data_IF_182377879569
#
_entry.id   IF_182377879569
#
_cell.length_a   1.000
_cell.length_b   1.000
_cell.length_c   1.000
_cell.angle_alpha   90.00
_cell.angle_beta   90.00
_cell.angle_gamma   90.00
#
_symmetry.space_group_name_H-M   'P 1'
#
loop_
_entity.id
_entity.type
_entity.pdbx_description
1 polymer ?
#
# COMPACT_ATOMS: atom_id res chain seq x y z
N UNK A 1 15.01 -9.42 5.62
CA UNK A 1 15.77 -9.78 4.36
C UNK A 1 15.38 -10.64 3.80
N UNK A 2 15.11 -10.28 2.17
CA UNK A 2 14.68 -11.97 1.58
C UNK A 2 15.67 -12.50 1.07
N UNK A 3 15.37 -13.44 1.15
CA UNK A 3 16.45 -14.70 0.52
C UNK A 3 16.16 -15.26 -1.21
N UNK A 4 16.83 -16.24 -1.71
CA UNK A 4 16.82 -16.86 -2.60
C UNK A 4 15.11 -17.22 -2.37
N UNK A 5 14.06 -16.99 -3.69
CA UNK A 5 13.41 -17.92 -3.66
C UNK A 5 12.60 -17.75 -5.32
N UNK A 6 11.78 -19.03 -5.87
CA UNK A 6 11.46 -19.76 -7.05
C UNK A 6 10.90 -18.71 -7.48
N UNK A 7 10.40 -18.70 -8.53
CA UNK A 7 9.69 -18.40 -9.91
C UNK A 7 8.27 -18.48 -9.35
N UNK A 8 6.99 -17.51 -9.44
CA UNK A 8 5.23 -18.27 -8.80
C UNK A 8 5.48 -18.85 -7.19
N UNK A 9 6.45 -18.36 -6.29
CA UNK A 9 6.38 -18.92 -4.92
C UNK A 9 6.08 -17.86 -3.73
N UNK A 10 4.75 -17.74 -2.93
CA UNK A 10 5.15 -17.19 -2.21
C UNK A 10 6.30 -17.06 -0.84
N UNK A 11 6.60 -15.96 -0.55
CA UNK A 11 7.30 -15.99 0.71
C UNK A 11 6.66 -15.61 2.07
N UNK A 12 6.21 -16.00 3.04
CA UNK A 12 5.41 -15.40 3.86
C UNK A 12 6.36 -15.67 5.51
N UNK A 13 6.81 -14.62 5.88
CA UNK A 13 7.82 -14.60 6.78
C UNK A 13 6.90 -14.22 8.16
N UNK A 14 6.69 -14.72 9.30
CA UNK A 14 6.46 -14.91 10.48
C UNK A 14 6.57 -13.24 11.03
N UNK A 15 5.66 -12.43 11.58
CA UNK A 15 6.47 -11.26 12.29
C UNK A 15 7.39 -11.29 13.71
N UNK A 16 7.22 -12.65 13.94
CA UNK A 16 8.47 -12.68 14.76
C UNK A 16 9.94 -12.58 13.50
N UNK A 17 9.94 -13.37 12.72
CA UNK A 17 11.19 -13.25 11.70
C UNK A 17 11.56 -11.96 10.93
N UNK A 18 10.25 -11.37 11.08
CA UNK A 18 10.85 -9.63 10.48
C UNK A 18 10.73 -8.83 11.48
N UNK A 19 10.65 -9.08 13.11
CA UNK A 19 10.83 -8.56 13.99
C UNK A 19 9.05 -7.18 14.09
N UNK A 20 8.09 -7.51 13.70
CA UNK A 20 7.00 -7.33 13.35
C UNK A 20 6.05 -7.35 14.63
N UNK A 21 6.86 -7.73 15.77
CA UNK A 21 5.69 -7.83 16.71
C UNK A 21 6.03 -6.75 18.01
N UNK A 22 4.44 -6.43 18.40
CA UNK A 22 4.67 -5.44 19.36
C UNK A 22 3.89 -5.94 20.96
N UNK A 23 4.58 -5.02 21.84
CA UNK A 23 4.60 -5.53 23.04
C UNK A 23 2.73 -5.04 23.15
N UNK A 24 2.77 -6.02 24.43
CA UNK A 24 0.49 -5.71 24.71
C UNK A 24 0.30 -4.23 24.74
N UNK A 25 1.22 -3.60 25.27
CA UNK A 25 0.81 -2.16 25.59
C UNK A 25 1.43 -1.03 24.35
N UNK A 26 1.77 -1.42 23.41
CA UNK A 26 2.07 -0.94 22.51
C UNK A 26 1.08 -0.85 20.91
N UNK A 27 0.92 -0.13 20.29
CA UNK A 27 -0.35 -0.05 19.16
C UNK A 27 0.53 1.23 17.95
N UNK A 28 0.69 0.61 16.77
CA UNK A 28 1.65 0.98 15.36
C UNK A 28 0.92 1.52 14.35
N UNK A 29 1.45 2.49 13.91
CA UNK A 29 1.04 2.63 12.28
C UNK A 29 2.21 2.73 11.19
N UNK A 30 2.01 2.47 9.88
CA UNK A 30 2.96 2.53 9.02
C UNK A 30 2.95 3.78 8.08
N UNK A 31 3.62 4.47 7.96
CA UNK A 31 3.79 5.81 7.27
C UNK A 31 3.92 5.30 5.77
N UNK A 32 5.14 4.91 5.56
CA UNK A 32 5.89 4.86 4.41
C UNK A 32 6.16 3.44 4.00
N UNK A 33 6.54 2.85 2.76
CA UNK A 33 7.69 1.55 2.71
C UNK A 33 8.72 1.67 1.76
N UNK A 34 9.74 1.24 1.88
CA UNK A 34 11.42 1.75 1.58
C UNK A 34 11.55 0.43 0.95
N UNK A 35 11.58 -0.09 -0.26
CA UNK A 35 11.97 -1.12 -1.04
C UNK A 35 13.37 -1.35 -1.97
N UNK A 36 14.15 -2.24 -1.58
CA UNK A 36 15.56 -2.25 -2.05
C UNK A 36 15.59 -3.73 -2.95
N UNK A 37 14.93 -3.31 -4.70
CA UNK A 37 14.57 -4.21 -4.95
C UNK A 37 16.30 -5.22 -5.30
N UNK A 38 15.99 -6.71 -6.37
CA UNK A 38 16.72 -7.64 -5.87
C UNK A 38 16.91 -7.29 -7.33
N UNK A 39 18.57 -7.04 -7.49
CA UNK A 39 19.30 -7.23 -8.76
C UNK A 39 20.65 -7.20 -9.06
N UNK A 40 21.02 -8.28 -10.01
CA UNK A 40 22.04 -9.09 -9.97
C UNK A 40 23.18 -8.04 -10.52
N UNK A 41 24.55 -8.69 -10.42
CA UNK A 41 25.90 -7.48 -10.79
C UNK A 41 25.99 -7.14 -11.74
N UNK A 42 25.15 -7.75 -12.78
CA UNK A 42 24.85 -7.20 -14.43
C UNK A 42 24.17 -6.25 -14.48
N UNK A 43 23.24 -5.70 -13.91
CA UNK A 43 22.67 -4.46 -13.53
C UNK A 43 20.61 -5.21 -13.81
N UNK A 44 21.00 -6.66 -14.15
CA UNK A 44 19.47 -7.34 -14.35
C UNK A 44 18.52 -7.49 -13.53
N UNK A 45 17.62 -7.13 -13.28
CA UNK A 45 16.79 -6.94 -12.40
C UNK A 45 15.71 -8.50 -12.03
N UNK A 46 15.62 -8.44 -10.72
CA UNK A 46 14.71 -9.58 -10.72
C UNK A 46 13.09 -9.68 -10.16
N UNK A 47 12.30 -10.42 -10.39
CA UNK A 47 11.00 -10.44 -10.61
C UNK A 47 10.47 -10.32 -9.06
N UNK A 48 10.46 -9.54 -8.52
CA UNK A 48 9.50 -9.40 -7.17
C UNK A 48 8.42 -8.45 -7.14
N UNK A 49 7.26 -9.31 -8.27
CA UNK A 49 6.67 -8.95 -8.14
C UNK A 49 5.69 -8.37 -7.33
N UNK A 50 5.44 -8.82 -6.36
CA UNK A 50 4.26 -8.25 -5.06
C UNK A 50 4.76 -8.55 -4.03
N UNK A 51 4.40 -7.41 -3.55
CA UNK A 51 4.54 -7.19 -1.67
C UNK A 51 3.36 -6.90 -1.60
N UNK A 52 2.80 -7.36 -0.13
CA UNK A 52 1.55 -7.39 0.22
C UNK A 52 1.94 -6.76 1.85
N UNK A 53 1.44 -6.22 2.08
CA UNK A 53 1.39 -6.07 3.74
C UNK A 53 -0.04 -6.82 4.87
N UNK A 54 0.49 -7.34 5.42
CA UNK A 54 -0.30 -8.61 6.72
C UNK A 54 -0.27 -7.89 7.90
N UNK A 55 -1.28 -7.60 8.36
CA UNK A 55 -1.91 -6.08 9.73
C UNK A 55 -2.56 -7.66 10.30
N UNK A 56 -2.07 -7.68 11.72
CA UNK A 56 -2.47 -8.72 12.66
C UNK A 56 -3.48 -9.74 12.14
N UNK A 57 -2.49 -10.23 11.53
CA UNK A 57 -2.84 -11.38 10.63
C UNK A 57 -3.76 -10.98 9.29
N UNK A 58 -3.81 -9.75 9.15
CA UNK A 58 -5.04 -9.55 7.83
C UNK A 58 -4.06 -9.17 6.25
N UNK A 59 -4.66 -10.03 5.56
CA UNK A 59 -3.94 -9.52 4.25
C UNK A 59 -4.48 -7.84 3.91
N UNK A 60 -3.69 -6.90 3.52
CA UNK A 60 -3.86 -5.51 3.14
C UNK A 60 -4.02 -5.27 1.53
N UNK A 61 -3.70 -6.45 1.12
CA UNK A 61 -3.72 -6.67 -0.47
C UNK A 61 -4.60 -5.79 -1.72
N UNK A 62 -5.75 -6.17 -1.03
CA UNK A 62 -6.94 -4.88 -1.59
C UNK A 62 -6.75 -3.42 -1.74
N UNK A 63 -5.81 -2.89 -0.69
CA UNK A 63 -5.72 -1.50 -0.42
C UNK A 63 -4.35 -1.30 -0.95
N UNK A 64 -3.35 -2.09 -0.60
CA UNK A 64 -1.71 -2.24 -0.32
C UNK A 64 -1.43 -2.86 -1.49
N UNK A 65 -1.00 -3.05 -2.45
CA UNK A 65 -0.25 -3.98 -3.38
C UNK A 65 1.00 -2.71 -3.74
N UNK A 66 2.42 -3.47 -3.74
CA UNK A 66 3.45 -2.92 -4.03
C UNK A 66 4.48 -3.43 -4.78
N UNK A 67 4.55 -3.08 -6.01
CA UNK A 67 5.48 -3.77 -6.52
C UNK A 67 7.22 -3.65 -6.31
N UNK A 68 8.06 -4.33 -6.30
CA UNK A 68 9.20 -4.78 -5.69
C UNK A 68 10.47 -4.35 -7.06
N UNK A 69 9.99 -4.84 -8.14
CA UNK A 69 11.06 -5.10 -9.66
C UNK A 69 11.30 -3.62 -9.82
N UNK A 70 12.61 -3.49 -10.03
CA UNK A 70 13.47 -2.06 -10.22
C UNK A 70 13.26 -1.18 -11.13
N UNK A 71 12.52 -1.41 -11.61
CA UNK A 71 12.01 -0.41 -13.06
C UNK A 71 10.20 0.03 -12.84
N UNK A 72 9.79 -0.61 -11.49
CA UNK A 72 8.23 -0.65 -11.87
C UNK A 72 7.93 -0.27 -9.87
N UNK A 73 9.24 -0.24 -9.34
CA UNK A 73 9.22 -0.15 -7.77
C UNK A 73 8.46 1.14 -7.65
N UNK A 74 7.31 1.07 -6.92
CA UNK A 74 7.06 2.23 -5.68
C UNK A 74 7.05 2.97 -4.73
N UNK A 75 8.27 2.29 -3.92
CA UNK A 75 8.19 2.79 -2.95
C UNK A 75 9.91 2.61 -2.99
N UNK A 76 10.79 3.60 -3.94
CA UNK A 76 12.30 3.07 -3.98
C UNK A 76 12.93 3.85 -2.32
N UNK A 77 14.27 3.44 -2.49
CA UNK A 77 14.82 4.16 -1.23
C UNK A 77 14.78 5.67 -1.67
N UNK A 78 15.15 6.35 -0.27
CA UNK A 78 14.84 8.04 -0.31
C UNK A 78 15.95 8.61 -0.84
N UNK A 79 17.18 7.95 -1.25
CA UNK A 79 18.37 8.43 -1.96
C UNK A 79 17.52 8.24 -3.55
N UNK A 80 17.15 7.99 -3.73
CA UNK A 80 16.28 7.68 -5.21
C UNK A 80 15.58 8.29 -5.54
N UNK A 81 14.88 9.02 -4.72
CA UNK A 81 14.00 10.13 -5.22
C UNK A 81 13.85 11.66 -5.49
N UNK A 82 13.99 11.97 -6.76
CA UNK A 82 14.07 12.96 -7.04
C UNK A 82 12.92 14.05 -6.30
N UNK A 83 13.74 15.04 -5.41
CA UNK A 83 13.27 15.81 -4.09
C UNK A 83 12.83 15.16 -2.96
N UNK A 84 13.21 14.03 -3.00
CA UNK A 84 13.33 12.73 -1.63
C UNK A 84 11.72 13.08 -1.21
N UNK A 85 10.72 13.29 -2.07
CA UNK A 85 9.27 13.08 -1.74
C UNK A 85 8.70 11.57 -1.81
N UNK A 86 8.71 10.75 -0.86
CA UNK A 86 8.18 9.53 -0.57
C UNK A 86 6.65 9.82 -0.58
N UNK A 87 6.05 8.93 -1.28
CA UNK A 87 5.14 8.52 -0.99
C UNK A 87 4.33 7.91 0.47
N UNK A 88 3.39 8.64 1.31
CA UNK A 88 2.78 7.94 2.23
C UNK A 88 1.56 7.56 2.39
N UNK A 89 1.15 6.56 3.24
CA UNK A 89 -0.31 5.86 3.00
C UNK A 89 -1.09 6.57 3.77
N UNK A 90 -0.37 7.68 4.89
CA UNK A 90 -0.98 8.97 5.19
C UNK A 90 -0.60 9.73 5.75
N UNK A 91 -0.63 10.74 7.04
CA UNK A 91 0.07 11.87 7.77
C UNK A 91 -0.03 11.20 9.03
N UNK A 92 0.90 10.93 9.46
CA UNK A 92 1.08 9.77 11.00
C UNK A 92 0.29 11.16 12.09
N UNK A 93 0.11 10.49 13.50
CA UNK A 93 -0.38 11.22 14.39
C UNK A 93 -1.55 12.13 14.30
N UNK A 94 -2.07 12.55 13.05
CA UNK A 94 -2.98 12.94 12.90
C UNK A 94 -4.33 12.78 12.93
N UNK A 95 -5.22 13.35 13.51
CA UNK A 95 -7.13 13.16 14.19
C UNK A 95 -8.24 13.63 12.59
N UNK A 96 -7.35 14.29 11.60
CA UNK A 96 -8.13 14.30 10.51
C UNK A 96 -8.37 12.84 9.87
N UNK A 97 -9.67 12.49 10.20
CA UNK A 97 -9.62 11.24 9.31
C UNK A 97 -9.48 10.61 7.89
N UNK A 98 -9.25 11.85 7.14
CA UNK A 98 -9.21 11.61 5.65
C UNK A 98 -7.15 11.60 5.64
N UNK A 99 -6.59 12.21 6.51
CA UNK A 99 -5.31 12.22 6.75
C UNK A 99 -4.64 11.08 7.34
N UNK A 100 -5.57 10.54 8.31
CA UNK A 100 -5.02 9.27 9.49
C UNK A 100 -5.23 7.98 8.93
N UNK A 101 -4.52 7.68 7.26
CA UNK A 101 -4.87 6.55 6.58
C UNK A 101 -3.19 6.02 6.68
N UNK A 102 -2.76 6.12 7.21
CA UNK A 102 -1.48 5.29 7.77
C UNK A 102 -2.18 3.75 8.38
N UNK A 103 -0.90 2.93 8.09
CA UNK A 103 -1.60 1.50 8.41
C UNK A 103 -1.32 1.03 9.46
N UNK A 104 -2.18 0.56 10.58
CA UNK A 104 -3.17 0.83 11.86
C UNK A 104 -2.52 -0.55 11.91
N UNK A 105 -2.12 -1.58 12.83
CA UNK A 105 -1.95 -2.90 13.85
C UNK A 105 -1.42 -2.54 14.85
N UNK A 106 -2.24 -3.76 15.71
CA UNK A 106 -2.34 -3.53 17.20
C UNK A 106 -1.25 -4.60 17.91
N UNK A 107 -0.93 -5.76 16.91
CA UNK A 107 -0.49 -7.02 17.81
C UNK A 107 1.03 -7.31 16.83
N UNK A 108 0.61 -7.54 15.47
CA UNK A 108 1.99 -7.55 14.93
C UNK A 108 1.72 -7.05 12.98
N UNK A 109 3.07 -7.00 12.13
CA UNK A 109 2.65 -6.62 10.89
C UNK A 109 3.66 -7.60 10.37
N UNK A 110 3.44 -8.09 9.28
CA UNK A 110 4.24 -8.84 8.76
C UNK A 110 4.37 -8.53 6.70
N UNK A 111 4.81 -9.15 5.46
CA UNK A 111 4.70 -9.27 4.44
C UNK A 111 4.99 -10.12 3.85
N UNK A 112 3.97 -10.44 2.88
CA UNK A 112 3.85 -11.44 1.74
C UNK A 112 4.20 -11.13 0.28
N UNK A 113 5.54 -12.11 0.07
CA UNK A 113 5.92 -11.16 -1.19
C UNK A 113 5.95 -12.65 -2.01
N UNK A 114 5.59 -12.40 -3.20
CA UNK A 114 5.06 -13.37 -4.71
C UNK A 114 6.62 -12.87 -5.64
N UNK A 115 7.10 -13.90 -6.34
CA UNK A 115 8.25 -13.71 -7.32
C UNK A 115 7.50 -13.68 -8.65
N UNK A 116 7.54 -13.19 -9.45
CA UNK A 116 7.11 -13.31 -10.99
C UNK A 116 7.32 -14.49 -11.20
N UNK A 117 7.14 -15.15 -12.91
CA UNK A 117 6.82 -16.16 -13.67
C UNK A 117 8.06 -16.96 -14.04
N UNK A 118 8.84 -15.18 -14.73
CA UNK A 118 10.42 -15.71 -15.92
C UNK A 118 11.54 -15.45 -14.75
N UNK A 119 11.37 -14.72 -13.57
CA UNK A 119 13.24 -14.69 -13.37
C UNK A 119 13.10 -14.99 -11.29
N UNK A 120 13.57 -15.98 -11.63
CA UNK A 120 13.83 -16.36 -9.53
C UNK A 120 14.48 -14.96 -9.22
N UNK A 121 14.02 -15.08 -7.87
CA UNK A 121 14.67 -14.05 -6.92
C UNK A 121 16.25 -15.15 -6.52
N UNK A 122 17.68 -14.42 -6.96
CA UNK A 122 18.59 -15.23 -6.50
C UNK A 122 20.05 -14.07 -5.57
N UNK A 123 18.83 -12.51 -5.75
CA UNK A 123 19.82 -11.51 -5.01
C UNK A 123 18.81 -11.04 -3.53
N UNK A 124 19.85 -10.57 -2.59
CA UNK A 124 19.57 -9.93 -1.61
C UNK A 124 18.48 -9.04 -2.10
N UNK A 125 16.87 -8.63 -1.39
CA UNK A 125 16.43 -7.93 -1.39
C UNK A 125 16.06 -7.72 -0.38
N UNK A 126 15.59 -5.96 0.23
CA UNK A 126 14.98 -6.12 1.36
C UNK A 126 14.17 -5.06 1.16
N UNK A 127 13.08 -4.91 2.64
CA UNK A 127 11.75 -3.94 2.45
C UNK A 127 12.02 -3.64 3.93
N UNK A 128 11.57 -2.00 4.04
CA UNK A 128 11.55 -1.66 5.12
C UNK A 128 10.32 -1.05 5.78
N UNK A 129 9.17 -1.00 6.68
CA UNK A 129 8.21 -0.21 7.09
C UNK A 129 8.77 0.42 7.78
N UNK A 130 8.43 2.02 7.78
CA UNK A 130 8.97 2.84 8.39
C UNK A 130 7.45 3.72 8.89
N UNK A 131 7.42 3.76 10.57
CA UNK A 131 6.20 4.21 11.07
C UNK A 131 6.87 4.38 12.45
N UNK A 132 5.34 4.31 13.37
CA UNK A 132 6.17 5.05 14.90
C UNK A 132 4.86 3.53 15.85
N UNK A 133 5.53 3.38 16.70
CA UNK A 133 4.50 2.60 18.06
C UNK A 133 4.66 3.53 19.10
N UNK A 134 3.61 3.49 19.68
CA UNK A 134 3.18 4.00 20.78
C UNK A 134 2.72 3.08 21.80
N UNK A 135 2.94 3.87 22.87
CA UNK A 135 2.45 3.01 24.85
C UNK A 135 0.69 3.51 24.32
N UNK A 136 -0.23 2.86 25.02
CA UNK A 136 -1.67 3.00 24.95
C UNK A 136 -1.55 3.88 25.87
N UNK A 137 -1.06 4.26 26.75
CA UNK A 137 -1.51 5.64 27.71
C UNK A 137 -1.18 6.76 27.13
N UNK A 138 -0.27 6.89 25.76
CA UNK A 138 -0.19 8.28 24.77
C UNK A 138 -0.74 9.10 24.06
N UNK A 139 -1.76 7.65 23.36
CA UNK A 139 -2.59 7.88 22.41
C UNK A 139 -3.69 8.87 22.71
N UNK A 140 -4.06 9.17 23.33
CA UNK A 140 -5.43 10.28 22.98
C UNK A 140 -5.05 11.52 23.83
N UNK A 141 -3.26 11.00 24.38
CA UNK A 141 -2.43 12.32 24.05
C UNK A 141 -2.21 13.44 22.51
N UNK A 142 -1.62 12.19 21.95
CA UNK A 142 -0.91 11.92 20.50
C UNK A 142 -2.34 12.42 19.60
N UNK A 143 -3.13 11.77 19.62
CA UNK A 143 -4.40 12.08 18.78
C UNK A 143 -5.33 12.70 19.25
N UNK A 144 -6.08 12.22 20.56
CA UNK A 144 -7.11 12.89 20.84
C UNK A 144 -8.57 12.10 20.17
N UNK A 145 -9.21 12.90 19.59
CA UNK A 145 -10.09 12.23 19.19
C UNK A 145 -10.45 11.95 17.46
N UNK A 146 -10.32 11.27 16.56
CA UNK A 146 -10.67 10.91 15.53
C UNK A 146 -11.91 11.96 14.94
N UNK A 147 -11.90 12.99 13.94
CA UNK A 147 -13.03 14.43 13.98
C UNK A 147 -14.04 13.62 13.00
N UNK A 148 -14.80 12.75 12.95
CA UNK A 148 -16.12 12.83 11.86
C UNK A 148 -17.13 13.48 13.11
N UNK A 149 -18.07 13.82 11.57
CA UNK A 149 -18.28 13.55 10.39
C UNK A 149 -16.87 14.35 9.24
N UNK A 150 -16.53 13.71 8.45
CA UNK A 150 -15.65 14.51 7.46
C UNK A 150 -15.85 14.29 6.27
N UNK A 151 -15.54 15.28 5.23
CA UNK A 151 -16.13 15.88 3.84
C UNK A 151 -15.17 16.16 3.00
N UNK A 152 -15.28 14.77 2.06
CA UNK A 152 -14.53 14.68 0.54
C UNK A 152 -15.15 15.74 -0.55
N UNK A 153 -14.34 16.90 -0.65
CA UNK A 153 -14.63 18.30 -1.55
C UNK A 153 -14.17 18.47 -3.29
N UNK A 154 -15.08 17.94 -3.54
CA UNK A 154 -14.78 18.23 -5.40
C UNK A 154 -15.70 19.56 -5.63
N UNK A 155 -14.00 20.54 -5.72
CA UNK A 155 -14.40 22.43 -6.01
C UNK A 155 -14.71 22.13 -7.39
N UNK A 156 -14.05 21.18 -8.12
CA UNK A 156 -13.99 21.62 -9.63
C UNK A 156 -15.73 21.04 -10.20
N UNK A 157 -16.50 19.82 -9.68
CA UNK A 157 -17.29 19.71 -9.82
C UNK A 157 -18.47 19.88 -8.94
N UNK A 158 -18.30 21.18 -8.05
CA UNK A 158 -18.80 21.52 -7.15
C UNK A 158 -19.85 20.25 -6.54
N UNK A 159 -19.28 19.09 -6.03
CA UNK A 159 -19.53 17.71 -5.19
C UNK A 159 -18.88 17.98 -3.66
N UNK A 160 -19.41 17.35 -2.95
CA UNK A 160 -19.81 17.08 -1.45
C UNK A 160 -19.80 15.63 -1.24
N UNK A 161 -18.55 14.75 -0.94
CA UNK A 161 -19.01 13.52 -0.26
C UNK A 161 -19.06 13.55 1.52
N UNK A 162 -19.79 13.41 1.72
CA UNK A 162 -20.05 13.48 3.41
C UNK A 162 -19.82 12.05 4.27
N UNK A 163 -19.07 11.59 5.17
CA UNK A 163 -18.31 10.57 5.75
C UNK A 163 -18.80 10.49 6.75
N UNK A 164 -20.07 9.93 7.08
CA UNK A 164 -20.90 10.17 8.74
C UNK A 164 -20.38 9.17 9.49
N UNK A 165 -20.07 9.43 10.69
CA UNK A 165 -19.71 8.71 12.17
C UNK A 165 -19.50 9.32 12.78
N UNK A 166 -19.96 8.66 14.23
CA UNK A 166 -19.57 9.18 15.60
C UNK A 166 -17.87 9.61 15.49
N UNK A 167 -17.36 10.33 15.92
CA UNK A 167 -15.65 10.82 16.75
C UNK A 167 -15.26 10.00 17.03
N UNK A 168 -14.42 9.34 17.53
CA UNK A 168 -13.84 7.96 17.69
C UNK A 168 -12.69 8.54 18.46
N UNK A 169 -12.75 8.54 20.20
CA UNK A 169 -12.04 8.57 20.98
C UNK A 169 -10.53 7.52 20.61
N UNK A 170 -9.25 8.29 20.64
CA UNK A 170 -8.31 7.46 20.32
C UNK A 170 -7.91 7.09 21.41
N UNK A 171 -7.81 5.58 21.39
CA UNK A 171 -7.00 4.77 22.64
C UNK A 171 -6.75 2.96 22.19
N UNK A 172 -6.45 2.24 22.90
CA UNK A 172 -6.21 1.07 22.65
C UNK A 172 -7.02 0.25 22.46
N UNK A 173 -8.12 0.40 22.43
CA UNK A 173 -9.34 -0.31 21.63
C UNK A 173 -9.83 -0.11 21.09
N UNK A 174 -9.86 1.07 20.59
CA UNK A 174 -10.38 2.09 19.44
C UNK A 174 -9.43 2.01 18.13
N UNK A 175 -8.06 1.60 18.53
CA UNK A 175 -6.99 1.82 17.12
C UNK A 175 -7.68 1.21 16.26
N UNK A 176 -7.72 -0.15 16.37
CA UNK A 176 -7.90 -0.90 14.98
C UNK A 176 -9.22 -0.70 13.58
N UNK A 177 -10.29 0.16 14.68
CA UNK A 177 -11.23 0.99 14.27
C UNK A 177 -11.19 2.07 13.77
N UNK A 178 -10.30 2.80 13.36
CA UNK A 178 -9.44 4.45 12.80
C UNK A 178 -8.94 4.15 11.49
N UNK A 179 -9.22 4.86 10.78
CA UNK A 179 -8.96 4.87 9.16
C UNK A 179 -7.35 4.87 9.05
N UNK A 180 -7.55 3.40 8.34
CA UNK A 180 -6.34 2.36 7.37
C UNK A 180 -6.03 1.26 8.58
N UNK A 181 -6.99 1.24 9.20
CA UNK A 181 -7.14 -0.01 10.47
C UNK A 181 -8.03 -0.92 9.55
N UNK A 182 -7.63 -2.33 10.49
CA UNK A 182 -8.23 -3.40 9.60
C UNK A 182 -10.09 -3.16 10.60
N UNK A 183 -10.53 -2.71 11.65
CA UNK A 183 -11.97 -3.31 11.93
C UNK A 183 -12.75 -2.05 12.14
N UNK A 184 -12.58 -1.40 10.57
CA UNK A 184 -13.29 0.10 10.42
C UNK A 184 -14.79 -0.32 10.43
N UNK A 185 -15.74 0.19 10.94
CA UNK A 185 -16.99 0.17 11.00
C UNK A 185 -17.19 1.00 8.98
N UNK A 186 -18.32 1.13 8.34
CA UNK A 186 -18.89 1.59 7.31
C UNK A 186 -18.88 3.15 7.56
N UNK A 187 -18.43 3.89 6.94
CA UNK A 187 -17.43 4.25 5.68
C UNK A 187 -16.19 4.09 5.73
N UNK A 188 -15.73 2.91 5.40
CA UNK A 188 -14.07 2.61 5.64
C UNK A 188 -13.42 3.29 4.68
N UNK A 189 -12.27 4.31 5.51
CA UNK A 189 -11.06 4.83 5.17
C UNK A 189 -9.56 4.45 4.77
N UNK A 190 -9.21 3.46 3.77
CA UNK A 190 -7.73 3.48 3.28
C UNK A 190 -7.00 3.79 2.86
N UNK A 191 -5.54 3.68 2.52
CA UNK A 191 -4.80 3.82 1.44
C UNK A 191 -4.99 2.92 0.33
N UNK A 192 -4.90 3.62 -0.77
CA UNK A 192 -4.73 3.13 -1.68
C UNK A 192 -3.22 3.27 -2.61
N UNK A 193 -2.76 2.14 -2.86
CA UNK A 193 -1.38 2.50 -3.85
C UNK A 193 -1.79 0.70 -4.58
N UNK A 194 -1.87 0.68 -6.07
CA UNK A 194 -1.38 -0.43 -6.81
C UNK A 194 -1.04 -0.38 -8.41
N UNK A 195 -0.51 -1.15 -8.26
CA UNK A 195 -0.10 -1.00 -9.72
C UNK A 195 -0.54 -2.27 -10.95
N UNK A 196 -0.60 -2.46 -12.54
CA UNK A 196 -1.18 -3.68 -12.97
C UNK A 196 0.16 -3.12 -13.82
N UNK A 197 -0.21 -4.74 -14.72
CA UNK A 197 0.26 -4.81 -15.84
C UNK A 197 -0.45 -5.58 -17.16
N UNK A 198 -0.50 -4.66 -18.34
CA UNK A 198 -1.38 -5.25 -19.28
C UNK A 198 -0.69 -7.20 -19.65
N UNK A 199 -1.26 -7.71 -19.78
CA UNK A 199 -1.05 -8.95 -20.07
C UNK A 199 -1.37 -8.92 -21.93
N UNK A 200 -2.67 -7.88 -22.43
CA UNK A 200 -2.54 -7.70 -23.33
C UNK A 200 -1.05 -6.48 -24.30
N UNK A 201 -0.72 -7.30 -25.50
CA UNK A 201 0.17 -6.32 -26.07
C UNK A 201 -0.44 -4.76 -26.54
N UNK A 202 0.02 -3.94 -26.08
CA UNK A 202 -0.01 -2.32 -26.28
C UNK A 202 1.32 -1.85 -27.30
N UNK A 203 0.21 -1.40 -28.56
CA UNK A 203 1.09 -1.24 -29.79
C UNK A 203 1.55 0.88 -29.96
N UNK A 204 0.67 1.25 -28.53
CA UNK A 204 1.09 2.91 -28.16
C UNK A 204 0.30 3.62 -29.19
N UNK A 205 -0.10 2.81 -30.26
CA UNK A 205 -1.42 3.48 -31.43
C UNK A 205 -2.95 3.22 -31.28
N UNK A 206 -3.38 2.50 -30.90
CA UNK A 206 -4.83 1.58 -31.55
C UNK A 206 -5.49 1.31 -30.37
N UNK A 207 -5.82 1.97 -29.07
CA UNK A 207 -6.57 2.36 -28.58
C UNK A 207 -6.77 2.15 -27.13
N UNK A 208 -7.77 2.20 -26.25
CA UNK A 208 -8.09 2.15 -24.98
C UNK A 208 -7.56 0.95 -24.44
N UNK A 209 -6.50 1.04 -23.71
CA UNK A 209 -5.89 0.07 -22.72
C UNK A 209 -6.92 0.08 -21.49
N UNK A 210 -7.32 -1.66 -21.27
CA UNK A 210 -8.14 -1.56 -20.48
C UNK A 210 -7.36 -2.88 -19.02
N UNK A 211 -7.21 -2.25 -17.83
CA UNK A 211 -6.75 -2.63 -16.66
C UNK A 211 -7.73 -3.67 -16.04
N UNK A 212 -8.35 -4.22 -16.38
CA UNK A 212 -9.76 -5.21 -15.78
C UNK A 212 -9.00 -6.47 -15.96
N UNK A 213 -9.52 -7.07 -14.67
CA UNK A 213 -9.39 -8.48 -14.27
C UNK A 213 -10.00 -9.11 -15.24
N UNK A 214 -11.73 -9.17 -14.93
CA UNK A 214 -13.13 -9.68 -15.62
C UNK A 214 -12.44 -9.94 -17.32
N UNK A 215 -12.05 -9.43 -17.69
CA UNK A 215 -11.62 -9.18 -19.39
C UNK A 215 -10.51 -10.15 -19.44
N UNK A 216 -9.75 -10.56 -18.58
CA UNK A 216 -8.52 -10.95 -18.64
C UNK A 216 -7.23 -10.16 -19.12
N UNK A 217 -7.68 -8.93 -18.73
CA UNK A 217 -6.35 -7.85 -18.91
C UNK A 217 -5.33 -7.93 -18.48
N UNK A 218 -5.54 -8.12 -17.26
CA UNK A 218 -4.61 -8.37 -15.98
C UNK A 218 -4.75 -9.71 -15.15
N UNK A 219 -3.33 -9.93 -14.62
CA UNK A 219 -3.40 -11.93 -13.91
C UNK A 219 -4.29 -11.76 -13.18
N UNK A 220 -4.12 -10.76 -12.00
CA UNK A 220 -4.74 -10.64 -10.62
C UNK A 220 -5.95 -10.18 -9.89
N UNK A 221 -6.44 -10.48 -9.09
CA UNK A 221 -7.81 -9.25 -9.01
C UNK A 221 -7.46 -7.87 -8.24
N UNK A 222 -6.74 -7.77 -7.60
CA UNK A 222 -5.39 -6.90 -7.24
C UNK A 222 -5.06 -5.28 -8.07
N UNK A 223 -4.51 -6.46 -9.11
CA UNK A 223 -4.20 -5.66 -10.67
C UNK A 223 -5.20 -4.97 -11.37
N UNK A 224 -6.50 -5.28 -10.94
CA UNK A 224 -7.70 -4.53 -10.97
C UNK A 224 -7.71 -3.43 -11.41
N UNK A 225 -7.63 -1.96 -11.93
CA UNK A 225 -8.35 -0.85 -12.16
C UNK A 225 -9.11 -0.14 -12.94
N UNK A 226 -10.32 -1.12 -12.91
CA UNK A 226 -11.45 -0.93 -13.29
C UNK A 226 -12.02 -0.33 -11.67
N UNK A 227 -12.59 1.16 -11.71
CA UNK A 227 -13.17 1.02 -10.53
C UNK A 227 -14.67 1.42 -10.87
N UNK A 228 -15.46 0.54 -10.53
CA UNK A 228 -17.52 0.32 -10.32
C UNK A 228 -17.70 1.14 -9.78
N UNK A 229 -17.27 2.48 -9.01
CA UNK A 229 -18.31 2.92 -8.44
C UNK A 229 -19.49 3.20 -8.34
N UNK A 230 -20.73 2.50 -7.21
CA UNK A 230 -21.65 2.83 -7.11
C UNK A 230 -21.75 3.98 -6.01
N UNK A 231 -23.16 4.72 -5.63
CA UNK A 231 -23.09 5.86 -5.13
C UNK A 231 -22.45 5.88 -3.59
N UNK A 232 -22.15 4.38 -3.39
CA UNK A 232 -21.64 3.62 -1.93
C UNK A 232 -19.98 4.13 -1.38
N UNK A 233 -18.99 4.09 -2.95
CA UNK A 233 -17.69 3.94 -2.82
C UNK A 233 -17.18 5.08 -3.28
N UNK A 234 -16.25 5.90 -2.89
CA UNK A 234 -15.37 6.73 -3.86
C UNK A 234 -13.73 6.36 -3.21
N UNK A 235 -13.48 6.76 -4.78
CA UNK A 235 -11.51 6.67 -4.24
C UNK A 235 -11.01 8.66 -4.86
N UNK A 236 -10.08 9.02 -4.03
CA UNK A 236 -9.64 9.76 -3.94
C UNK A 236 -8.32 9.81 -5.09
N UNK A 237 -8.13 10.29 -6.20
CA UNK A 237 -6.70 9.58 -6.98
C UNK A 237 -5.91 11.29 -6.94
N UNK A 238 -4.59 10.78 -5.83
CA UNK A 238 -3.56 11.64 -5.44
C UNK A 238 -2.77 11.89 -6.49
N UNK A 239 -2.31 11.08 -7.23
CA UNK A 239 -1.46 10.44 -8.64
C UNK A 239 -1.60 9.21 -9.24
N UNK A 240 -1.32 9.79 -9.91
CA UNK A 240 -1.66 8.32 -11.41
C UNK A 240 -0.60 8.26 -12.27
N UNK A 241 0.77 7.22 -12.57
CA UNK A 241 1.40 7.12 -13.46
C UNK A 241 1.19 5.93 -14.44
N UNK A 242 1.68 6.14 -15.76
CA UNK A 242 2.36 5.33 -16.58
C UNK A 242 3.65 4.89 -17.26
N UNK A 243 3.94 3.68 -16.88
CA UNK A 243 5.47 3.61 -17.92
C UNK A 243 5.48 2.27 -18.57
N UNK A 244 5.94 2.33 -19.73
CA UNK A 244 6.42 1.65 -20.72
C UNK A 244 6.88 0.47 -20.41
N UNK A 245 6.85 -0.75 -20.52
CA UNK A 245 7.70 -2.03 -20.35
C UNK A 245 8.89 -1.85 -20.67
N UNK A 246 9.42 -1.42 -22.19
CA UNK A 246 10.43 -1.33 -23.01
C UNK A 246 11.42 -0.83 -22.74
N UNK A 247 12.44 -1.22 -22.26
CA UNK A 247 13.89 -0.79 -22.21
C UNK A 247 14.29 0.32 -23.71
N UNK A 248 13.91 1.65 -23.59
CA UNK A 248 14.19 2.21 -24.86
C UNK A 248 13.22 3.90 -24.68
N UNK A 249 12.60 4.00 -24.28
CA UNK A 249 11.83 5.22 -24.21
C UNK A 249 11.72 5.99 -23.06
N UNK A 250 12.49 6.57 -22.50
CA UNK A 250 13.12 7.45 -21.76
C UNK A 250 14.14 8.53 -22.18
N UNK A 251 13.80 9.29 -23.70
CA UNK A 251 14.42 10.19 -24.80
C UNK A 251 13.72 11.46 -23.46
#
# INVERSE_FOLDING_TARGET
LGGAQAVNVWARPTPAAVVGELERDERAEVVFAEIFSPVTGGGVEEELKKIIPVLDGQKYGEYVSLSGIRSSVMAPPKGRIWGAKLYSFGTPMSNNPLLSTTLKYSESITLETLVGATTAITQAYRIRLWGYVYKVSELPRVFGTMLFPTQLVDRARNRALTLNKAAIPVNGDTWRTLPGGKDQSIPKINPLIRYAYNLLATDGKSGDYQFRYKTGNVAETDEDMYFDFDSLDAILVEGIGIRPDAAGNLA
#
